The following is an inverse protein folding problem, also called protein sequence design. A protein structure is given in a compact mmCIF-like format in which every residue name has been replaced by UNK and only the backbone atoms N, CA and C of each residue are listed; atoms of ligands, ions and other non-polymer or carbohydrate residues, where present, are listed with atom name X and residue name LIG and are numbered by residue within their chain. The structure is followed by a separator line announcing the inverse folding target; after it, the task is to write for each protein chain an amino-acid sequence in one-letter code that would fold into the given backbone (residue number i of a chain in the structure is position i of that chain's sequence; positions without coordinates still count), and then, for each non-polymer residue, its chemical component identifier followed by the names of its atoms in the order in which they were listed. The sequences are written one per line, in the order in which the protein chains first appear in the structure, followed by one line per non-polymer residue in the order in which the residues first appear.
data_IF_709438007967
#
_entry.id   IF_709438007967
#
_cell.length_a   1.000
_cell.length_b   1.000
_cell.length_c   1.000
_cell.angle_alpha   90.00
_cell.angle_beta   90.00
_cell.angle_gamma   90.00
#
_symmetry.space_group_name_H-M   'P 1'
#
loop_
_entity.id
_entity.type
_entity.pdbx_description
1 polymer ?
#
# COMPACT_ATOMS: atom_id res chain seq x y z
N UNK A 1 5.02 -26.46 -6.72
CA UNK A 1 3.69 -26.26 -6.18
C UNK A 1 3.61 -25.26 -4.90
N UNK A 2 4.61 -25.60 -3.83
CA UNK A 2 4.62 -25.21 -2.60
C UNK A 2 5.08 -24.10 -2.26
N UNK A 3 5.88 -23.17 -3.20
CA UNK A 3 6.15 -21.40 -3.39
C UNK A 3 5.10 -20.65 -2.57
N UNK A 4 3.59 -20.95 -3.77
CA UNK A 4 2.79 -20.12 -4.03
C UNK A 4 1.46 -20.46 -2.54
N UNK A 5 1.60 -21.73 -2.18
CA UNK A 5 0.49 -22.06 -0.85
C UNK A 5 1.23 -21.22 0.13
N UNK A 6 2.77 -21.59 0.58
CA UNK A 6 3.20 -20.96 1.50
C UNK A 6 2.90 -19.18 1.41
N UNK A 7 3.25 -18.75 0.53
CA UNK A 7 2.92 -17.40 0.36
C UNK A 7 1.84 -16.73 0.76
N UNK A 8 0.31 -17.60 0.16
CA UNK A 8 -0.60 -17.73 0.14
C UNK A 8 -1.08 -17.57 2.21
N UNK A 9 -0.52 -18.76 2.02
CA UNK A 9 -0.91 -18.56 3.82
C UNK A 9 -0.25 -17.94 4.89
N UNK A 10 0.96 -17.56 4.41
CA UNK A 10 1.51 -15.78 5.14
C UNK A 10 0.86 -14.93 4.99
N UNK A 11 0.19 -14.27 3.67
CA UNK A 11 -0.55 -13.13 3.44
C UNK A 11 -1.40 -13.49 4.81
N UNK A 12 -2.97 -14.86 4.71
CA UNK A 12 -3.71 -14.85 5.05
C UNK A 12 -3.42 -14.85 6.86
N UNK A 13 -2.40 -15.29 7.62
CA UNK A 13 -1.90 -14.96 8.81
C UNK A 13 -1.66 -13.83 9.13
N UNK A 14 -1.26 -12.80 8.28
CA UNK A 14 -1.05 -11.66 7.95
C UNK A 14 -1.66 -10.91 8.38
N UNK A 15 -2.97 -10.84 7.34
CA UNK A 15 -4.35 -10.26 7.45
C UNK A 15 -5.25 -10.41 9.29
N UNK A 16 -5.15 -11.87 9.44
CA UNK A 16 -5.58 -11.82 10.80
C UNK A 16 -4.69 -11.35 11.82
N UNK A 17 -3.68 -11.03 11.76
CA UNK A 17 -3.15 -10.15 12.79
C UNK A 17 -2.93 -8.88 12.40
N UNK A 18 -3.29 -7.96 11.28
CA UNK A 18 -3.62 -6.64 10.96
C UNK A 18 -4.55 -6.56 11.17
N UNK A 19 -5.79 -7.44 11.35
CA UNK A 19 -7.39 -7.34 11.85
C UNK A 19 -7.48 -7.18 13.38
N UNK A 20 -6.40 -7.89 14.06
CA UNK A 20 -6.52 -8.02 15.53
C UNK A 20 -5.81 -6.68 16.00
N UNK A 21 -5.09 -6.16 15.22
CA UNK A 21 -4.71 -4.63 16.00
C UNK A 21 -5.95 -3.75 15.10
N UNK A 22 -6.20 -3.49 14.34
CA UNK A 22 -7.51 -2.79 13.86
C UNK A 22 -8.56 -3.30 14.67
N UNK A 23 -9.12 -4.10 14.87
CA UNK A 23 -9.97 -4.35 16.10
C UNK A 23 -9.67 -3.19 17.63
N UNK A 24 -8.64 -3.01 17.91
CA UNK A 24 -7.94 -2.31 18.83
C UNK A 24 -7.88 -0.96 18.60
N UNK A 25 -7.09 -1.09 17.45
CA UNK A 25 -6.59 0.80 16.91
C UNK A 25 -7.36 0.85 15.17
N UNK A 26 -8.57 1.50 15.14
CA UNK A 26 -8.91 1.35 13.38
C UNK A 26 -8.03 2.19 12.82
N UNK A 27 -7.37 2.90 13.10
CA UNK A 27 -6.79 4.19 12.47
C UNK A 27 -5.23 3.62 12.58
N UNK A 28 -4.81 2.67 12.94
CA UNK A 28 -3.42 2.24 12.94
C UNK A 28 -2.73 1.98 11.21
N UNK A 29 -2.26 3.01 11.22
CA UNK A 29 -1.55 3.45 9.59
C UNK A 29 -0.89 1.84 9.36
N UNK A 30 -0.41 1.38 10.35
CA UNK A 30 0.72 0.35 9.54
C UNK A 30 -0.39 -0.95 9.47
N UNK A 31 -1.29 -1.26 10.26
CA UNK A 31 -1.95 -2.41 10.14
C UNK A 31 -2.90 -2.21 9.36
N UNK A 32 -3.84 -1.13 8.81
CA UNK A 32 -4.56 -0.47 7.49
C UNK A 32 -3.18 -1.06 6.12
N UNK A 33 -2.01 -0.66 6.07
CA UNK A 33 -1.25 -0.57 5.27
C UNK A 33 -1.08 -2.02 5.05
N UNK A 34 -0.62 -2.92 6.36
CA UNK A 34 -0.71 -4.33 5.98
C UNK A 34 -1.72 -4.96 5.48
N UNK A 35 -2.90 -4.66 6.17
CA UNK A 35 -4.26 -5.47 5.87
C UNK A 35 -4.33 -5.26 4.17
N UNK A 36 -3.84 -3.94 3.73
CA UNK A 36 -4.10 -3.43 2.14
C UNK A 36 -3.30 -4.33 1.12
N UNK A 37 -1.78 -4.38 1.54
CA UNK A 37 -1.10 -5.25 0.67
C UNK A 37 -1.52 -6.80 0.99
N UNK A 38 -2.33 -7.12 2.05
CA UNK A 38 -1.79 -8.76 2.52
C UNK A 38 -3.59 -9.01 1.03
N UNK A 39 -4.55 -8.02 1.29
CA UNK A 39 -5.75 -8.30 0.57
C UNK A 39 -5.66 -8.32 -1.18
N UNK A 40 -4.24 -7.32 -1.41
CA UNK A 40 -4.22 -6.95 -2.97
C UNK A 40 -3.57 -8.68 -3.18
N UNK A 41 -2.52 -9.12 -2.49
CA UNK A 41 -1.88 -10.05 -2.97
C UNK A 41 -2.65 -11.53 -2.71
N UNK A 42 -3.94 -11.64 -2.19
CA UNK A 42 -4.55 -12.37 -1.99
C UNK A 42 -5.81 -12.22 -3.30
N UNK A 43 -5.69 -11.24 -4.10
CA UNK A 43 -6.61 -11.13 -5.08
C UNK A 43 -7.99 -10.33 -5.29
N UNK A 44 -7.74 -9.53 -3.91
CA UNK A 44 -8.92 -8.96 -3.45
C UNK A 44 -8.27 -7.34 -3.03
N UNK A 45 -7.91 -6.76 -4.40
CA UNK A 45 -6.92 -5.49 -4.70
C UNK A 45 -7.98 -4.44 -4.73
N UNK A 46 -9.16 -3.77 -4.79
CA UNK A 46 -10.07 -3.49 -4.85
C UNK A 46 -10.58 -3.04 -3.37
N UNK A 47 -10.25 -3.84 -2.60
CA UNK A 47 -10.13 -4.33 -0.80
C UNK A 47 -9.27 -3.48 -0.14
N UNK A 48 -8.09 -3.83 -1.02
CA UNK A 48 -6.67 -3.32 -1.03
C UNK A 48 -6.29 -1.60 -0.63
N UNK A 49 -6.55 -1.46 -2.21
CA UNK A 49 -6.85 0.07 -1.98
C UNK A 49 -7.65 1.15 -1.55
N UNK A 50 -8.75 0.45 -1.37
CA UNK A 50 -9.27 1.34 0.30
C UNK A 50 -8.74 1.21 1.55
N UNK A 51 -8.24 0.62 1.88
CA UNK A 51 -7.22 0.26 2.95
C UNK A 51 -6.14 1.29 3.16
N UNK A 52 -5.35 1.05 2.05
CA UNK A 52 -3.98 1.94 1.62
C UNK A 52 -4.62 3.64 1.55
N UNK A 53 -5.98 3.59 1.21
CA UNK A 53 -5.91 4.84 0.74
C UNK A 53 -6.65 5.88 1.82
N UNK A 54 -7.05 5.02 3.03
CA UNK A 54 -7.35 5.28 4.57
C UNK A 54 -6.12 5.26 5.32
N UNK A 55 -4.70 4.39 4.78
CA UNK A 55 -3.56 4.39 5.31
C UNK A 55 -2.99 5.57 5.19
N UNK A 56 -3.37 6.48 3.64
CA UNK A 56 -2.24 7.61 2.92
C UNK A 56 -3.16 8.82 3.60
N UNK A 57 -4.16 8.96 3.72
CA UNK A 57 -4.92 9.88 4.12
C UNK A 57 -4.80 10.18 6.26
N UNK A 58 -4.46 8.83 6.71
CA UNK A 58 -4.00 9.40 8.04
C UNK A 58 -2.04 9.15 8.17
N UNK A 59 -1.19 8.94 7.38
CA UNK A 59 0.09 9.27 7.39
C UNK A 59 0.66 10.74 7.62
N UNK A 60 1.47 10.73 8.29
CA UNK A 60 2.65 12.23 8.27
C UNK A 60 3.31 11.71 6.97
N UNK A 61 3.95 13.44 7.16
CA UNK A 61 5.68 13.08 6.31
C UNK A 61 6.76 12.09 6.67
N UNK A 62 7.08 11.73 7.71
CA UNK A 62 7.64 10.61 8.60
C UNK A 62 7.38 9.58 8.37
N UNK A 63 6.02 8.86 7.58
CA UNK A 63 6.03 7.86 7.22
C UNK A 63 5.52 7.73 6.15
N UNK A 64 5.76 7.81 4.76
CA UNK A 64 5.44 7.61 3.69
C UNK A 64 5.24 6.65 2.82
N UNK A 65 5.61 5.31 3.29
CA UNK A 65 5.55 3.93 2.89
C UNK A 65 3.79 3.60 2.60
N UNK A 66 2.71 4.12 2.88
CA UNK A 66 1.15 3.47 2.35
C UNK A 66 1.06 4.54 1.07
N UNK A 67 1.82 5.73 0.33
CA UNK A 67 2.23 6.06 -1.03
C UNK A 67 2.48 5.65 -1.82
N UNK A 68 3.47 4.57 -1.46
CA UNK A 68 4.79 3.70 -2.32
C UNK A 68 3.67 2.27 -2.49
N UNK A 69 3.26 2.16 -1.49
CA UNK A 69 2.71 0.97 -1.36
C UNK A 69 0.81 0.95 -2.08
N UNK A 70 0.72 2.05 -2.10
CA UNK A 70 -0.59 2.30 -2.65
C UNK A 70 -0.54 2.50 -4.54
N UNK A 71 0.85 3.38 -4.67
CA UNK A 71 0.63 3.44 -6.09
C UNK A 71 1.34 2.49 -6.67
N UNK A 72 2.10 1.22 -6.15
CA UNK A 72 2.29 0.09 -6.40
C UNK A 72 1.24 -0.72 -6.91
N UNK A 73 0.06 -1.21 -6.36
CA UNK A 73 -0.75 -1.96 -6.42
C UNK A 73 -1.94 -0.89 -6.97
N UNK A 74 -2.31 -0.24 -7.30
CA UNK A 74 -2.98 1.06 -8.58
C UNK A 74 -1.75 0.80 -9.72
N UNK A 75 -0.64 0.50 -10.21
CA UNK A 75 -0.14 0.43 -11.36
C UNK A 75 -0.39 -1.19 -11.27
N UNK A 76 0.23 -2.15 -10.55
CA UNK A 76 -0.23 -3.40 -10.76
C UNK A 76 -1.58 -4.01 -11.15
N UNK A 77 -2.67 -2.84 -10.70
CA UNK A 77 -4.27 -3.38 -11.28
C UNK A 77 -4.70 -2.85 -12.73
N UNK A 78 -3.60 -1.44 -13.13
CA UNK A 78 -3.64 -1.02 -13.85
C UNK A 78 -4.13 0.25 -14.11
N UNK A 79 -4.23 0.56 -12.76
CA UNK A 79 -4.83 2.41 -12.68
C UNK A 79 -3.48 2.84 -12.35
N UNK A 80 -2.76 3.54 -13.50
CA UNK A 80 -1.50 3.89 -13.78
C UNK A 80 -1.94 5.44 -13.34
N UNK A 81 -2.53 5.71 -13.74
CA UNK A 81 -2.84 7.44 -14.05
C UNK A 81 -3.35 7.55 -12.86
N UNK A 82 -3.75 6.63 -12.01
CA UNK A 82 -3.86 7.24 -10.08
C UNK A 82 -2.78 6.88 -9.52
N UNK A 83 -2.03 5.78 -9.66
CA UNK A 83 -0.74 5.53 -9.33
C UNK A 83 0.20 6.81 -9.14
N UNK A 84 0.59 7.43 -10.70
CA UNK A 84 1.12 8.67 -10.88
C UNK A 84 0.64 9.99 -9.62
N UNK A 85 -1.18 10.15 -9.67
CA UNK A 85 -1.64 11.00 -9.04
C UNK A 85 -0.99 10.93 -7.26
N UNK A 86 -1.06 9.43 -6.73
CA UNK A 86 -0.35 9.46 -5.53
C UNK A 86 0.65 9.71 -5.67
N UNK A 87 1.38 9.20 -6.09
CA UNK A 87 3.18 9.36 -6.18
C UNK A 87 3.70 10.97 -6.06
N UNK A 88 2.83 11.74 -6.52
CA UNK A 88 2.89 12.96 -6.88
C UNK A 88 2.61 13.83 -6.08
N UNK A 89 1.37 13.61 -5.09
CA UNK A 89 1.17 14.01 -3.82
C UNK A 89 1.89 13.53 -3.01
N UNK A 90 2.29 12.21 -2.55
CA UNK A 90 3.53 11.74 -2.09
C UNK A 90 4.79 12.59 -1.94
N UNK A 91 5.45 13.01 -3.25
CA UNK A 91 6.33 14.02 -3.75
C UNK A 91 6.31 15.15 -3.40
N UNK A 92 4.96 16.09 -3.11
CA UNK A 92 4.80 17.13 -2.73
C UNK A 92 4.95 17.34 -1.30
N UNK A 93 4.77 16.68 -0.80
CA UNK A 93 4.75 16.45 1.52
C UNK A 93 5.90 16.13 1.91
N UNK A 94 6.81 15.53 1.25
CA UNK A 94 8.59 15.02 0.95
C UNK A 94 9.73 15.11 0.44
N UNK A 95 10.37 15.85 0.77
CA UNK A 95 11.85 15.76 -0.26
C UNK A 95 12.33 14.40 -0.06
N UNK A 96 12.12 13.88 1.25
CA UNK A 96 13.09 12.59 1.13
C UNK A 96 11.97 11.64 0.19
N UNK A 97 10.47 11.43 0.40
CA UNK A 97 10.21 10.65 -0.36
C UNK A 97 10.37 11.23 -1.91
N UNK A 98 10.21 11.93 -2.28
CA UNK A 98 10.40 12.69 -3.90
C UNK A 98 12.01 11.90 -4.19
N UNK A 99 12.87 11.52 -3.27
CA UNK A 99 13.91 11.31 -3.59
C UNK A 99 13.76 9.47 -3.65
N UNK A 100 13.18 9.12 -2.91
CA UNK A 100 13.00 7.59 -2.94
C UNK A 100 11.63 6.76 -3.75
N UNK A 101 10.89 7.93 -4.16
CA UNK A 101 9.78 7.31 -4.98
C UNK A 101 10.33 7.78 -6.92
N UNK A 102 11.79 8.32 -6.89
CA UNK A 102 12.07 8.76 -8.63
C UNK A 102 11.85 7.05 -9.42
N UNK A 103 12.35 6.50 -9.20
CA UNK A 103 12.70 5.19 -9.80
C UNK A 103 11.56 4.75 -10.27
N UNK A 104 10.11 4.93 -9.01
CA UNK A 104 8.67 4.12 -9.78
C UNK A 104 7.92 5.24 -10.30
N UNK A 105 8.38 6.60 -10.17
CA UNK A 105 7.59 8.00 -10.80
C UNK A 105 8.27 7.67 -11.85
N UNK A 106 9.09 7.52 -12.36
CA UNK A 106 9.69 7.69 -13.90
C UNK A 106 8.94 6.24 -14.83
N UNK A 107 9.42 5.07 -13.71
CA UNK A 107 8.46 4.03 -14.27
C UNK A 107 6.85 4.56 -14.81
N UNK A 108 6.51 4.71 -13.69
CA UNK A 108 4.69 5.42 -14.09
C UNK A 108 4.92 6.60 -15.41
N UNK A 109 5.67 7.25 -15.61
CA UNK A 109 5.40 8.31 -16.42
C UNK A 109 6.38 7.76 -17.63
N UNK A 110 7.01 7.08 -18.16
CA UNK A 110 7.15 5.94 -19.34
C UNK A 110 6.40 5.30 -19.73
#
# INVERSE_FOLDING_TARGET
YGYVSFRLGNYQAALEANEKVLAREPNDVYALKGKGICLSRLGRSEEGIELLRKAVSLTDEAFMDPYFDLAVILSETGQKSEAISVIEEGRKKSEQFRAQSEALYQQLVG
#
